data_IF_430020321880
#
_entry.id   IF_430020321880
#
_cell.length_a   1.000
_cell.length_b   1.000
_cell.length_c   1.000
_cell.angle_alpha   90.00
_cell.angle_beta   90.00
_cell.angle_gamma   90.00
#
_symmetry.space_group_name_H-M   'P 1'
#
loop_
_entity.id
_entity.type
_entity.pdbx_description
1 polymer ?
#
# COMPACT_ATOMS: atom_id res chain seq x y z
N UNK A 1 -16.64 43.15 22.35
CA UNK A 1 -16.58 41.86 20.56
C UNK A 1 -15.15 42.00 20.38
N UNK A 2 -14.74 40.81 20.35
CA UNK A 2 -13.47 39.94 20.46
C UNK A 2 -13.65 38.89 19.52
N UNK A 3 -12.59 39.37 18.02
CA UNK A 3 -12.20 38.86 17.07
C UNK A 3 -12.18 37.26 17.22
N UNK A 4 -12.93 36.56 16.79
CA UNK A 4 -12.87 34.86 16.00
C UNK A 4 -12.07 34.67 14.64
N UNK A 5 -10.85 35.17 14.85
CA UNK A 5 -10.62 34.61 13.18
C UNK A 5 -8.83 34.22 13.47
N UNK A 6 -8.78 33.36 14.01
CA UNK A 6 -7.05 33.18 14.29
C UNK A 6 -7.15 31.29 14.10
N UNK A 7 -8.37 30.42 13.81
CA UNK A 7 -8.19 29.07 14.00
C UNK A 7 -8.21 28.81 12.91
N UNK A 8 -8.52 29.23 11.71
CA UNK A 8 -9.02 28.74 10.70
C UNK A 8 -7.77 28.82 9.23
N UNK A 9 -6.59 29.51 9.21
CA UNK A 9 -5.21 29.28 8.71
C UNK A 9 -4.47 28.14 9.52
N UNK A 10 -4.32 28.16 10.73
CA UNK A 10 -3.53 26.64 11.26
C UNK A 10 -4.44 25.34 10.78
N UNK A 11 -5.50 25.28 10.97
CA UNK A 11 -5.89 23.52 10.41
C UNK A 11 -5.62 23.52 9.48
N UNK A 12 -5.98 24.71 8.09
CA UNK A 12 -5.55 24.32 6.71
C UNK A 12 -3.98 23.99 6.49
N UNK A 13 -3.17 24.69 7.19
CA UNK A 13 -1.49 24.22 6.64
C UNK A 13 -1.53 22.72 7.70
N UNK A 14 -2.12 22.69 8.31
CA UNK A 14 -1.66 21.38 9.04
C UNK A 14 -2.51 20.48 8.27
N UNK A 15 -3.69 20.30 7.54
CA UNK A 15 -3.97 19.27 7.00
C UNK A 15 -3.22 19.46 5.57
N UNK A 16 -2.69 20.42 5.49
CA UNK A 16 -1.89 20.30 3.94
C UNK A 16 -0.31 19.92 4.48
N UNK A 17 0.44 19.81 5.50
CA UNK A 17 1.41 19.07 5.90
C UNK A 17 1.03 17.50 5.90
N UNK A 18 -0.04 17.44 6.80
CA UNK A 18 -0.15 15.69 6.72
C UNK A 18 -0.38 15.37 5.50
N UNK A 19 -1.08 16.23 4.62
CA UNK A 19 -1.04 15.70 2.59
C UNK A 19 -0.10 15.59 1.97
N UNK A 20 1.03 16.10 2.54
CA UNK A 20 1.87 16.51 1.88
C UNK A 20 3.21 14.85 2.10
N UNK A 21 3.08 15.05 3.40
CA UNK A 21 3.80 13.57 3.86
C UNK A 21 3.33 12.44 3.85
N UNK A 22 1.83 12.31 3.80
CA UNK A 22 1.59 10.95 3.00
C UNK A 22 1.35 11.29 1.62
N UNK A 23 1.47 11.63 0.89
CA UNK A 23 2.14 11.71 -0.99
C UNK A 23 3.66 11.32 -0.82
N UNK A 24 4.27 11.75 -0.06
CA UNK A 24 6.08 11.32 0.01
C UNK A 24 6.21 10.42 0.22
N UNK A 25 5.05 9.96 1.76
CA UNK A 25 5.16 7.88 2.06
C UNK A 25 4.79 7.86 0.73
N UNK A 26 3.64 8.06 0.13
CA UNK A 26 3.41 7.07 -0.86
C UNK A 26 4.60 6.82 -2.04
N UNK A 27 5.07 8.36 -2.48
CA UNK A 27 5.92 8.01 -3.63
C UNK A 27 7.49 7.05 -3.50
N UNK A 28 7.57 7.32 -2.45
CA UNK A 28 8.63 6.50 -1.76
C UNK A 28 8.33 4.92 -1.53
N UNK A 29 7.30 4.41 -1.87
CA UNK A 29 6.35 3.06 -1.86
C UNK A 29 6.25 2.57 -3.34
N UNK A 30 6.32 3.36 -4.07
CA UNK A 30 5.10 3.33 -5.24
C UNK A 30 6.36 1.83 -6.12
N UNK A 31 7.41 2.08 -5.68
CA UNK A 31 8.42 0.82 -6.56
C UNK A 31 8.10 -0.85 -5.64
N UNK A 32 7.24 -0.78 -4.89
CA UNK A 32 6.89 -1.80 -4.45
C UNK A 32 5.58 -2.43 -4.98
N UNK A 33 5.32 -1.63 -5.70
CA UNK A 33 4.08 -1.69 -6.75
C UNK A 33 4.60 -2.65 -7.81
N UNK A 34 3.85 -3.08 -8.84
CA UNK A 34 4.33 -3.59 -10.48
C UNK A 34 3.02 -3.57 -11.15
N UNK A 35 3.47 -3.28 -12.30
CA UNK A 35 2.52 -3.57 -14.04
C UNK A 35 1.35 -2.38 -13.34
N UNK A 36 0.18 -2.81 -13.84
CA UNK A 36 -0.99 -1.76 -13.92
C UNK A 36 -1.41 -0.92 -12.40
N UNK A 37 -1.21 -1.67 -10.99
CA UNK A 37 -1.00 -0.77 -9.99
C UNK A 37 -0.21 0.45 -9.94
N UNK A 38 1.02 -0.28 -10.51
CA UNK A 38 2.02 0.85 -10.28
C UNK A 38 1.89 2.21 -11.21
N UNK A 39 1.45 1.75 -12.80
CA UNK A 39 1.73 2.56 -13.15
C UNK A 39 0.10 3.70 -13.10
N UNK A 40 -0.90 3.19 -12.78
CA UNK A 40 -1.66 3.81 -12.04
C UNK A 40 -1.64 4.71 -10.63
N UNK A 41 -1.05 4.54 -10.19
CA UNK A 41 -0.66 5.30 -8.76
C UNK A 41 0.49 6.16 -9.59
N UNK A 42 1.72 6.00 -10.50
CA UNK A 42 2.51 6.59 -10.89
C UNK A 42 1.76 8.28 -11.94
N UNK A 43 0.77 7.73 -12.28
CA UNK A 43 0.19 8.74 -13.02
C UNK A 43 -0.85 9.56 -11.78
N UNK A 44 -1.43 8.85 -11.08
CA UNK A 44 -1.80 9.71 -9.78
C UNK A 44 -1.15 10.88 -8.92
N UNK A 45 0.30 10.21 -8.40
CA UNK A 45 0.95 10.42 -7.20
C UNK A 45 1.94 11.69 -8.28
N UNK A 46 2.91 10.91 -9.24
CA UNK A 46 3.81 11.73 -9.94
C UNK A 46 3.12 12.73 -10.71
N UNK A 47 2.40 12.27 -11.80
CA UNK A 47 1.69 13.45 -12.70
C UNK A 47 0.72 14.02 -12.27
N UNK A 48 -0.14 13.99 -11.28
CA UNK A 48 -0.87 14.72 -10.68
C UNK A 48 -2.10 14.33 -11.89
N UNK A 49 -2.64 13.66 -12.25
CA UNK A 49 -3.94 13.31 -12.99
C UNK A 49 -4.85 12.88 -12.10
N UNK A 50 -5.96 13.53 -12.82
CA UNK A 50 -7.52 13.49 -12.24
C UNK A 50 -7.91 11.92 -12.39
N UNK A 51 -8.57 11.96 -11.54
CA UNK A 51 -9.24 10.46 -11.31
C UNK A 51 -10.02 10.40 -12.73
N UNK A 52 -10.48 11.53 -13.37
CA UNK A 52 -11.17 11.94 -14.43
C UNK A 52 -10.57 11.26 -15.98
N UNK A 53 -9.16 12.31 -15.79
CA UNK A 53 -7.81 11.93 -17.07
C UNK A 53 -8.10 10.23 -16.86
N UNK A 54 -7.41 9.37 -15.87
CA UNK A 54 -7.65 8.07 -15.76
C UNK A 54 -8.37 7.69 -15.81
N UNK A 55 -9.58 7.83 -15.85
CA UNK A 55 -10.88 6.71 -16.25
C UNK A 55 -11.09 6.99 -17.15
N UNK A 56 -10.79 7.73 -18.24
CA UNK A 56 -10.93 8.39 -19.39
C UNK A 56 -9.73 7.54 -20.39
N UNK A 57 -8.71 7.37 -19.85
CA UNK A 57 -7.50 6.33 -20.48
C UNK A 57 -7.49 5.44 -20.91
N UNK A 58 -8.15 5.06 -19.29
CA UNK A 58 -8.07 3.58 -19.24
C UNK A 58 -9.60 2.54 -19.89
N UNK A 59 -10.41 3.82 -20.14
CA UNK A 59 -12.00 3.12 -20.75
C UNK A 59 -12.60 2.62 -19.65
N UNK A 60 -12.44 3.31 -18.36
CA UNK A 60 -13.27 2.64 -16.96
C UNK A 60 -14.51 3.90 -16.00
N UNK A 61 -15.07 3.47 -15.14
CA UNK A 61 -15.61 4.54 -14.67
C UNK A 61 -14.43 5.34 -13.69
N UNK A 62 -14.94 6.61 -12.93
CA UNK A 62 -14.15 7.19 -12.17
C UNK A 62 -14.45 6.67 -11.00
N UNK A 63 -15.39 6.13 -10.75
CA UNK A 63 -15.78 5.84 -9.17
C UNK A 63 -14.99 4.13 -9.22
N UNK A 64 -14.58 3.23 -10.09
CA UNK A 64 -13.75 2.02 -10.13
C UNK A 64 -12.17 2.62 -10.13
N UNK A 65 -12.39 3.52 -10.84
CA UNK A 65 -10.35 4.53 -10.69
C UNK A 65 -10.34 4.97 -9.34
N UNK A 66 -10.75 5.36 -8.18
CA UNK A 66 -11.00 6.00 -6.91
C UNK A 66 -11.21 4.87 -6.43
N UNK A 67 -12.19 3.76 -6.40
CA UNK A 67 -12.12 2.22 -5.64
C UNK A 67 -10.65 1.56 -5.37
N UNK A 68 -9.95 1.80 -6.66
CA UNK A 68 -8.84 1.17 -6.66
C UNK A 68 -7.71 1.92 -6.28
N UNK A 69 -7.10 3.03 -6.30
CA UNK A 69 -6.65 4.12 -6.17
C UNK A 69 -6.52 4.16 -4.13
N UNK A 70 -7.83 4.25 -3.49
CA UNK A 70 -7.96 3.87 -2.32
C UNK A 70 -7.34 2.96 -1.90
N UNK A 71 -8.15 1.86 -2.67
CA UNK A 71 -7.55 0.26 -1.96
C UNK A 71 -6.16 -0.21 -2.19
N UNK A 72 -5.49 0.86 -3.57
CA UNK A 72 -4.01 0.88 -3.26
C UNK A 72 -3.25 1.34 -2.16
N UNK A 73 -3.93 2.82 -1.85
CA UNK A 73 -3.01 3.66 -0.89
C UNK A 73 -3.25 3.04 0.23
N UNK A 74 -4.27 2.23 0.68
CA UNK A 74 -4.45 1.27 2.10
C UNK A 74 -3.11 0.64 2.46
N UNK A 75 -3.27 -0.43 0.82
CA UNK A 75 -2.38 -1.37 1.63
C UNK A 75 -0.73 -0.72 1.25
N UNK A 76 -0.72 0.26 0.46
CA UNK A 76 1.12 1.43 0.80
C UNK A 76 1.21 2.04 1.93
N UNK A 77 -0.02 2.37 2.87
CA UNK A 77 0.32 3.34 4.60
C UNK A 77 0.39 2.21 5.50
N UNK A 78 -0.59 1.43 5.42
CA UNK A 78 -0.38 0.67 6.84
C UNK A 78 -1.26 -1.45 6.30
N UNK A 79 -1.24 -1.17 5.11
CA UNK A 79 -1.21 -3.05 4.99
C UNK A 79 -0.33 -4.10 5.38
N UNK A 80 -0.63 -5.02 5.75
CA UNK A 80 -0.26 -6.37 5.99
C UNK A 80 1.73 -6.34 5.92
N UNK A 81 1.46 -6.15 4.14
CA UNK A 81 2.67 -6.52 3.68
C UNK A 81 3.71 -5.00 4.30
N UNK A 82 3.85 -3.79 4.78
CA UNK A 82 4.30 -3.19 5.65
C UNK A 82 4.76 -3.57 6.71
N UNK A 83 4.14 -4.56 7.36
CA UNK A 83 3.96 -4.71 8.29
C UNK A 83 5.32 -5.83 8.49
N UNK A 84 5.42 -6.82 6.81
CA UNK A 84 6.12 -7.76 6.90
C UNK A 84 7.55 -7.30 6.58
N UNK A 85 7.37 -5.76 6.22
CA UNK A 85 8.74 -4.55 5.52
C UNK A 85 9.17 -4.54 7.26
N UNK A 86 8.67 -4.01 8.12
CA UNK A 86 8.87 -3.38 9.20
C UNK A 86 9.71 -5.00 10.22
N UNK A 87 9.33 -6.11 9.82
CA UNK A 87 9.53 -7.16 10.44
C UNK A 87 10.78 -8.00 9.30
N UNK A 88 11.45 -6.85 8.30
CA UNK A 88 12.31 -7.76 7.27
C UNK A 88 13.73 -8.42 7.65
N UNK A 89 13.87 -8.36 8.74
CA UNK A 89 14.84 -8.75 9.81
C UNK A 89 14.74 -10.45 9.94
N UNK A 90 13.52 -11.05 10.12
CA UNK A 90 12.68 -12.09 10.67
C UNK A 90 12.30 -12.73 9.26
N UNK A 91 11.83 -12.55 8.30
CA UNK A 91 11.64 -12.69 6.70
C UNK A 91 12.98 -12.91 6.17
N UNK A 92 13.20 -13.94 4.83
CA UNK A 92 13.72 -14.19 3.82
C UNK A 92 13.08 -13.53 3.04
N UNK A 93 13.88 -13.42 2.07
CA UNK A 93 12.97 -12.79 0.71
C UNK A 93 12.10 -13.20 0.01
N UNK A 94 12.21 -15.03 -0.03
CA UNK A 94 11.19 -15.46 -0.49
C UNK A 94 9.66 -15.21 0.11
N UNK A 95 9.99 -15.50 1.74
CA UNK A 95 8.92 -15.01 2.25
C UNK A 95 8.57 -13.73 1.71
N UNK A 96 8.99 -13.17 1.87
CA UNK A 96 8.32 -11.36 1.25
C UNK A 96 8.34 -11.34 0.00
N UNK A 97 8.67 -11.92 -0.90
CA UNK A 97 8.08 -12.32 -2.07
C UNK A 97 6.69 -12.45 -2.59
N UNK A 98 6.49 -13.58 -1.57
CA UNK A 98 4.97 -14.55 -1.26
C UNK A 98 4.12 -13.34 -0.76
N UNK A 99 5.06 -12.24 0.82
CA UNK A 99 3.81 -11.40 1.19
C UNK A 99 3.63 -10.43 0.57
N UNK A 100 4.44 -9.89 -0.81
CA UNK A 100 3.87 -9.20 -1.72
C UNK A 100 3.50 -9.50 -2.69
N UNK A 101 3.13 -10.67 -2.61
CA UNK A 101 2.43 -11.28 -3.93
C UNK A 101 0.55 -11.23 -3.54
N UNK A 102 0.74 -12.14 -1.96
CA UNK A 102 -0.62 -11.96 -1.73
C UNK A 102 -1.43 -10.53 -1.00
N UNK A 103 -0.09 -9.95 0.26
CA UNK A 103 -0.84 -8.47 0.76
C UNK A 103 -1.17 -7.35 -0.18
N UNK A 104 0.08 -7.00 -0.83
CA UNK A 104 0.25 -6.12 -1.62
C UNK A 104 -0.51 -6.09 -2.91
N UNK A 105 -0.13 -7.19 -3.80
CA UNK A 105 -0.63 -7.44 -5.03
C UNK A 105 -2.42 -7.94 -5.01
N UNK A 106 -2.79 -8.97 -3.63
CA UNK A 106 -3.85 -9.47 -4.13
C UNK A 106 -3.81 -10.85 -4.54
N UNK A 107 -3.13 -11.00 -4.94
CA UNK A 107 -3.07 -12.36 -5.60
C UNK A 107 -3.65 -13.46 -4.78
N UNK A 108 -4.46 -14.41 -5.74
CA UNK A 108 -4.83 -15.99 -4.81
C UNK A 108 -3.63 -16.43 -4.45
N UNK A 109 -3.53 -17.55 -3.45
CA UNK A 109 -2.64 -18.43 -3.36
C UNK A 109 -1.97 -19.46 -4.29
N UNK A 110 -3.52 -19.97 -5.23
CA UNK A 110 -2.89 -20.50 -6.27
C UNK A 110 -2.38 -19.39 -7.91
N UNK A 111 -2.83 -18.57 -7.31
CA UNK A 111 -2.27 -17.61 -8.92
C UNK A 111 -0.39 -17.56 -8.12
N UNK A 112 -0.41 -17.37 -6.80
CA UNK A 112 1.30 -17.49 -6.28
C UNK A 112 1.95 -18.74 -6.21
N UNK A 113 0.91 -19.75 -6.59
CA UNK A 113 1.42 -21.02 -6.13
C UNK A 113 2.03 -21.23 -7.76
N UNK A 114 1.15 -20.80 -8.99
CA UNK A 114 1.93 -20.69 -10.19
C UNK A 114 2.35 -19.93 -10.73
N UNK A 115 2.46 -18.59 -10.22
CA UNK A 115 3.85 -17.68 -10.41
C UNK A 115 4.50 -17.78 -10.23
N UNK A 116 5.03 -18.58 -8.83
CA UNK A 116 6.63 -19.12 -8.01
C UNK A 116 7.28 -20.30 -8.49
N UNK A 117 6.20 -20.86 -9.12
CA UNK A 117 6.50 -22.64 -8.95
C UNK A 117 6.47 -23.53 -8.04
N UNK A 118 5.71 -22.86 -6.90
CA UNK A 118 5.42 -24.00 -5.92
C UNK A 118 4.29 -24.30 -5.63
N UNK A 119 4.17 -25.52 -4.70
CA UNK A 119 2.49 -26.15 -4.00
C UNK A 119 2.12 -25.31 -3.60
N UNK A 120 0.42 -25.24 -3.94
CA UNK A 120 -0.25 -24.29 -2.66
C UNK A 120 0.16 -24.49 -1.40
N UNK A 121 0.18 -25.65 -1.09
CA UNK A 121 0.39 -26.34 0.45
C UNK A 121 1.03 -25.43 0.87
N UNK A 122 2.45 -25.39 0.24
CA UNK A 122 4.06 -24.35 0.35
C UNK A 122 3.61 -23.08 0.75
N UNK A 123 3.11 -22.53 -0.39
CA UNK A 123 2.70 -20.97 -0.04
C UNK A 123 1.36 -20.88 1.16
N UNK A 124 0.69 -22.08 1.01
CA UNK A 124 -0.20 -21.52 2.54
C UNK A 124 0.92 -21.40 4.12
N UNK A 125 1.60 -22.70 3.80
CA UNK A 125 2.23 -22.63 4.76
C UNK A 125 3.32 -21.61 5.77
N UNK A 126 3.79 -20.93 3.91
CA UNK A 126 4.12 -19.66 3.93
C UNK A 126 3.98 -18.73 4.49
N UNK A 127 2.81 -18.42 4.38
CA UNK A 127 1.59 -17.40 4.60
C UNK A 127 1.40 -17.16 6.28
N UNK A 128 1.06 -18.69 7.01
CA UNK A 128 1.04 -18.89 8.06
C UNK A 128 1.77 -18.75 9.09
N UNK A 129 3.51 -19.46 8.61
CA UNK A 129 4.95 -18.70 9.71
C UNK A 129 4.70 -17.20 9.17
N UNK A 130 4.85 -16.46 8.04
CA UNK A 130 4.40 -14.82 7.87
C UNK A 130 3.54 -14.24 8.97
N UNK A 131 2.60 -14.36 8.83
CA UNK A 131 1.57 -14.21 10.12
C UNK A 131 2.00 -14.20 11.48
N UNK A 132 2.70 -15.42 11.86
CA UNK A 132 2.69 -15.88 13.34
C UNK A 132 3.88 -14.29 13.56
N UNK A 133 4.95 -14.71 12.52
CA UNK A 133 5.94 -13.34 13.11
C UNK A 133 5.77 -11.99 12.70
N UNK A 134 4.78 -11.58 11.91
CA UNK A 134 4.22 -10.27 11.63
C UNK A 134 2.81 -10.16 12.89
N UNK A 135 2.14 -10.86 13.34
CA UNK A 135 1.27 -10.62 14.76
C UNK A 135 2.01 -10.94 16.10
N UNK A 136 3.48 -11.32 15.99
CA UNK A 136 3.99 -11.25 17.55
C UNK A 136 4.29 -10.10 17.87
N UNK A 137 3.51 -9.70 19.00
CA UNK A 137 3.97 -8.26 19.63
C UNK A 137 5.48 -8.14 20.05
N UNK A 138 6.06 -7.38 19.32
CA UNK A 138 7.23 -6.86 19.71
C UNK A 138 7.13 -6.32 21.00
N UNK A 139 7.95 -7.40 21.61
CA UNK A 139 8.23 -7.46 23.41
C UNK A 139 9.32 -6.42 22.96
N UNK A 140 9.09 -5.16 23.97
CA UNK A 140 9.81 -3.93 23.97
C UNK A 140 11.13 -4.22 24.78
N UNK A 141 12.13 -4.95 24.56
CA UNK A 141 13.44 -4.97 25.17
C UNK A 141 13.78 -3.62 25.44
N UNK A 142 13.52 -2.75 26.67
CA UNK A 142 14.28 -1.58 27.50
C UNK A 142 14.81 -2.19 28.14
#
# INVERSE_FOLDING_TARGET
MKRIHKNIAEQTNNVKDRHRGGIELLRSRLNLLSGTDKLLMTMYIEHGNSIRQIARIRGVTETSVARRIRAITKRLTDGPYIDCLRNRGKLTSRQLAIAKDYFLTGLSMRRIAGKRCWSYYCVRETLIKIRSIVTEPQRRTG
#
